data_IF_842617321051
#
_entry.id   IF_842617321051
#
_cell.length_a   1.000
_cell.length_b   1.000
_cell.length_c   1.000
_cell.angle_alpha   90.00
_cell.angle_beta   90.00
_cell.angle_gamma   90.00
#
_symmetry.space_group_name_H-M   'P 1'
#
loop_
_entity.id
_entity.type
_entity.pdbx_description
1 polymer ?
#
# COMPACT_ATOMS: atom_id res chain seq x y z
N UNK A 1 6.35 -15.05 -76.83
CA UNK A 1 7.25 -14.66 -75.78
C UNK A 1 6.35 -15.97 -75.00
N UNK A 2 6.47 -17.09 -74.48
CA UNK A 2 6.07 -18.17 -74.07
C UNK A 2 6.95 -17.67 -72.43
N UNK A 3 5.49 -17.52 -71.27
CA UNK A 3 6.59 -17.03 -70.08
C UNK A 3 6.75 -18.59 -69.26
N UNK A 4 8.02 -19.17 -69.51
CA UNK A 4 8.37 -20.29 -68.52
C UNK A 4 8.02 -20.20 -67.26
N UNK A 5 7.58 -20.72 -66.89
CA UNK A 5 7.01 -20.70 -65.08
C UNK A 5 8.00 -21.22 -64.47
N UNK A 6 8.87 -20.40 -64.05
CA UNK A 6 10.28 -21.56 -63.10
C UNK A 6 9.69 -22.57 -62.39
N UNK A 7 9.98 -23.80 -62.84
CA UNK A 7 9.23 -25.01 -62.09
C UNK A 7 9.77 -25.19 -60.55
N UNK A 8 10.95 -24.56 -60.14
CA UNK A 8 11.49 -24.46 -58.54
C UNK A 8 10.42 -23.58 -58.15
N UNK A 9 9.51 -22.68 -58.37
CA UNK A 9 8.92 -21.84 -57.41
C UNK A 9 7.39 -22.74 -57.51
N UNK A 10 7.09 -23.92 -58.28
CA UNK A 10 5.92 -24.54 -58.08
C UNK A 10 6.01 -25.71 -57.31
N UNK A 11 7.19 -26.20 -57.01
CA UNK A 11 7.94 -27.65 -56.34
C UNK A 11 7.73 -26.74 -54.75
N UNK A 12 8.57 -26.07 -55.17
CA UNK A 12 8.51 -24.93 -53.55
C UNK A 12 7.35 -24.50 -52.45
N UNK A 13 6.66 -24.02 -53.31
CA UNK A 13 4.55 -24.19 -52.80
C UNK A 13 4.39 -25.53 -52.45
N UNK A 14 4.40 -26.15 -53.48
CA UNK A 14 3.72 -28.13 -53.36
C UNK A 14 4.29 -28.36 -51.62
N UNK A 15 5.74 -28.39 -51.53
CA UNK A 15 6.38 -28.77 -50.26
C UNK A 15 5.63 -28.19 -49.04
N UNK A 16 5.62 -26.85 -49.23
CA UNK A 16 4.83 -25.90 -48.01
C UNK A 16 3.89 -26.12 -47.99
N UNK A 17 2.57 -26.50 -48.95
CA UNK A 17 1.25 -26.96 -48.62
C UNK A 17 1.46 -28.14 -47.95
N UNK A 18 2.32 -29.21 -48.24
CA UNK A 18 2.38 -30.62 -48.10
C UNK A 18 2.50 -30.48 -46.41
N UNK A 19 3.72 -29.62 -45.87
CA UNK A 19 4.54 -29.81 -44.85
C UNK A 19 2.97 -29.20 -43.92
N UNK A 20 2.69 -28.09 -44.34
CA UNK A 20 1.26 -27.39 -43.56
C UNK A 20 -0.25 -28.62 -43.28
N UNK A 21 0.24 -28.92 -44.17
CA UNK A 21 -1.61 -30.30 -43.88
C UNK A 21 -0.76 -31.07 -43.10
N UNK A 22 0.44 -32.13 -43.44
CA UNK A 22 1.18 -32.61 -41.95
C UNK A 22 1.02 -32.10 -41.02
N UNK A 23 1.43 -30.84 -40.48
CA UNK A 23 1.64 -30.49 -39.52
C UNK A 23 -0.05 -29.79 -38.91
N UNK A 24 -0.41 -29.54 -39.18
CA UNK A 24 -2.36 -29.30 -38.94
C UNK A 24 -2.73 -31.16 -38.60
N UNK A 25 -2.10 -32.24 -39.72
CA UNK A 25 -3.23 -33.44 -39.15
C UNK A 25 -2.43 -33.94 -37.71
N UNK A 26 -1.25 -33.73 -37.40
CA UNK A 26 -0.47 -33.69 -36.24
C UNK A 26 -1.13 -32.79 -34.88
N UNK A 27 -1.16 -31.77 -35.36
CA UNK A 27 -1.95 -30.71 -34.70
C UNK A 27 -3.52 -31.18 -33.87
N UNK A 28 -3.79 -31.89 -34.90
CA UNK A 28 -5.45 -32.44 -34.49
C UNK A 28 -4.99 -33.88 -33.95
N UNK A 29 -4.22 -34.73 -34.37
CA UNK A 29 -4.31 -35.63 -33.28
C UNK A 29 -3.47 -36.23 -31.56
N UNK A 30 -3.20 -34.78 -31.29
CA UNK A 30 -2.71 -34.23 -29.95
C UNK A 30 -3.99 -33.65 -29.54
N UNK A 31 -5.00 -33.79 -29.63
CA UNK A 31 -6.29 -32.68 -29.08
C UNK A 31 -6.93 -33.67 -28.82
N UNK A 32 -6.83 -35.12 -29.33
CA UNK A 32 -7.78 -35.87 -29.17
C UNK A 32 -7.40 -37.01 -28.09
N UNK A 33 -6.73 -36.96 -28.02
CA UNK A 33 -5.85 -37.98 -27.04
C UNK A 33 -6.06 -37.95 -24.94
N UNK A 34 -7.24 -37.22 -24.70
CA UNK A 34 -8.25 -37.10 -23.61
C UNK A 34 -9.98 -38.01 -23.41
N UNK A 35 -10.05 -38.59 -25.31
CA UNK A 35 -11.56 -39.24 -25.25
C UNK A 35 -10.75 -40.76 -24.42
N UNK A 36 -11.00 -40.64 -23.19
CA UNK A 36 -10.85 -41.62 -22.30
C UNK A 36 -12.59 -42.30 -22.64
N UNK A 37 -12.68 -42.98 -23.48
CA UNK A 37 -13.70 -44.13 -23.66
C UNK A 37 -13.89 -44.88 -22.53
N UNK A 38 -15.30 -44.62 -22.16
CA UNK A 38 -15.51 -44.54 -20.66
C UNK A 38 -16.45 -45.95 -20.94
N UNK A 39 -15.79 -47.34 -21.15
CA UNK A 39 -16.98 -48.51 -20.97
C UNK A 39 -17.63 -48.64 -20.28
N UNK A 40 -18.69 -48.11 -20.51
CA UNK A 40 -20.29 -47.97 -19.87
C UNK A 40 -20.07 -49.61 -19.11
N UNK A 41 -19.80 -49.77 -18.01
CA UNK A 41 -19.74 -50.76 -17.29
C UNK A 41 -21.55 -51.29 -16.95
N UNK A 42 -21.56 -52.44 -17.52
CA UNK A 42 -23.57 -52.91 -17.83
C UNK A 42 -23.41 -54.15 -16.14
N UNK A 43 -22.09 -53.70 -15.59
CA UNK A 43 -22.58 -54.91 -14.10
C UNK A 43 -23.22 -53.68 -13.06
N UNK A 44 -24.23 -54.41 -12.54
CA UNK A 44 -24.53 -53.80 -11.16
C UNK A 44 -23.88 -54.20 -10.14
N UNK A 45 -22.74 -54.79 -9.93
CA UNK A 45 -22.57 -54.82 -8.52
C UNK A 45 -21.35 -53.97 -8.77
N UNK A 46 -21.84 -52.56 -7.96
CA UNK A 46 -20.81 -51.70 -7.96
C UNK A 46 -20.66 -51.52 -6.36
N UNK A 47 -19.25 -50.89 -5.65
CA UNK A 47 -18.75 -50.73 -4.65
C UNK A 47 -19.16 -49.92 -3.82
N UNK A 48 -18.57 -49.71 -2.79
CA UNK A 48 -18.81 -48.34 -1.83
C UNK A 48 -18.61 -46.54 -2.88
N UNK A 49 -19.74 -45.99 -2.79
CA UNK A 49 -19.46 -44.44 -3.54
C UNK A 49 -18.06 -44.10 -2.86
N UNK A 50 -17.57 -43.33 -3.53
CA UNK A 50 -16.22 -42.16 -2.95
C UNK A 50 -16.36 -40.89 -3.85
N UNK A 51 -15.61 -39.96 -3.51
CA UNK A 51 -15.82 -38.75 -4.47
C UNK A 51 -13.84 -38.26 -4.57
N UNK A 52 -14.02 -38.41 -6.01
CA UNK A 52 -12.11 -37.87 -6.31
C UNK A 52 -11.76 -36.24 -5.72
N UNK A 53 -10.43 -36.36 -6.19
CA UNK A 53 -9.61 -34.76 -6.01
C UNK A 53 -9.41 -33.82 -6.57
N UNK A 54 -9.95 -34.35 -7.97
CA UNK A 54 -10.26 -33.62 -9.34
C UNK A 54 -11.86 -32.72 -9.25
N UNK A 55 -11.50 -31.66 -9.31
CA UNK A 55 -12.77 -30.69 -9.73
C UNK A 55 -13.56 -31.10 -10.93
N UNK A 56 -14.91 -31.33 -11.06
CA UNK A 56 -15.65 -31.09 -10.35
C UNK A 56 -15.80 -32.81 -8.77
N UNK A 57 -15.90 -32.56 -7.37
CA UNK A 57 -15.63 -33.56 -6.87
C UNK A 57 -16.71 -35.12 -7.03
N UNK A 58 -16.65 -35.43 -8.18
CA UNK A 58 -17.90 -36.62 -8.86
C UNK A 58 -17.83 -37.39 -7.97
N UNK A 59 -19.07 -37.97 -7.98
CA UNK A 59 -19.49 -39.17 -7.19
C UNK A 59 -18.95 -40.62 -8.44
N UNK A 60 -18.23 -41.61 -7.98
CA UNK A 60 -18.50 -42.71 -8.39
C UNK A 60 -17.60 -43.92 -7.34
N UNK A 61 -18.19 -45.17 -8.15
CA UNK A 61 -17.79 -46.68 -7.67
C UNK A 61 -17.67 -47.13 -7.72
N UNK A 62 -16.22 -48.00 -7.77
CA UNK A 62 -15.76 -48.75 -8.71
C UNK A 62 -16.20 -50.14 -8.71
N UNK A 63 -16.59 -50.93 -9.85
CA UNK A 63 -17.07 -52.33 -10.24
C UNK A 63 -16.22 -53.44 -9.17
N UNK A 64 -16.94 -54.11 -8.84
CA UNK A 64 -16.34 -55.60 -7.99
C UNK A 64 -16.00 -56.04 -9.21
N UNK A 65 -16.25 -56.45 -10.65
CA UNK A 65 -16.23 -57.91 -11.10
C UNK A 65 -15.18 -57.49 -12.42
N UNK A 66 -14.56 -55.68 -12.58
CA UNK A 66 -13.87 -55.29 -13.71
C UNK A 66 -13.10 -54.11 -12.85
N UNK A 67 -13.02 -53.80 -11.79
CA UNK A 67 -12.64 -52.48 -11.18
C UNK A 67 -12.59 -51.70 -12.25
N UNK A 68 -13.56 -51.24 -12.48
CA UNK A 68 -13.66 -49.95 -13.74
C UNK A 68 -14.27 -49.08 -12.98
N UNK A 69 -13.97 -47.59 -12.59
CA UNK A 69 -14.51 -46.67 -12.37
C UNK A 69 -15.79 -45.87 -12.65
N UNK A 70 -17.14 -45.69 -12.62
CA UNK A 70 -17.90 -45.89 -12.73
C UNK A 70 -18.73 -44.23 -12.15
N UNK A 71 -19.13 -43.66 -12.80
CA UNK A 71 -19.81 -42.61 -12.56
C UNK A 71 -21.22 -42.63 -11.73
N UNK A 72 -21.59 -42.39 -11.02
CA UNK A 72 -22.68 -42.39 -10.05
C UNK A 72 -23.50 -41.36 -10.03
N UNK A 73 -23.32 -40.31 -10.56
CA UNK A 73 -24.34 -38.76 -10.75
C UNK A 73 -23.69 -37.90 -9.62
N UNK A 74 -23.75 -36.98 -9.40
CA UNK A 74 -23.96 -35.68 -8.35
C UNK A 74 -22.03 -35.65 -8.18
N UNK A 75 -22.48 -34.98 -7.06
CA UNK A 75 -20.86 -34.36 -7.01
C UNK A 75 -20.33 -33.93 -5.26
N UNK A 76 -19.37 -34.22 -4.52
CA UNK A 76 -19.26 -34.27 -3.00
C UNK A 76 -19.73 -32.67 -2.78
N UNK A 77 -20.05 -31.82 -2.14
CA UNK A 77 -19.86 -30.77 -1.40
C UNK A 77 -18.88 -31.64 -0.06
N UNK A 78 -18.04 -30.60 -0.15
CA UNK A 78 -16.24 -30.81 0.62
C UNK A 78 -16.27 -29.73 1.60
N UNK A 79 -15.75 -29.48 2.69
CA UNK A 79 -15.87 -28.13 3.16
C UNK A 79 -14.78 -27.09 2.54
N UNK A 80 -14.45 -26.33 2.59
CA UNK A 80 -13.79 -25.27 2.04
C UNK A 80 -12.46 -25.56 2.33
N UNK A 81 -11.72 -25.52 1.40
CA UNK A 81 -10.20 -25.62 1.20
C UNK A 81 -9.86 -24.26 1.20
N UNK A 82 -8.33 -23.84 1.33
CA UNK A 82 -7.53 -23.00 1.22
C UNK A 82 -7.11 -21.92 0.09
N UNK A 83 -8.17 -22.40 -1.01
CA UNK A 83 -8.55 -21.57 -2.65
C UNK A 83 -7.24 -21.82 -3.15
N UNK A 84 -6.07 -22.57 -3.14
CA UNK A 84 -5.82 -23.10 -4.14
C UNK A 84 -5.68 -24.12 -5.55
N UNK A 85 -6.72 -24.63 -5.50
CA UNK A 85 -7.39 -25.56 -6.19
C UNK A 85 -8.65 -25.14 -7.21
N UNK A 86 -9.12 -23.77 -6.84
CA UNK A 86 -10.25 -23.74 -7.93
C UNK A 86 -11.38 -24.00 -7.80
N UNK A 87 -11.87 -24.48 -6.83
CA UNK A 87 -12.85 -25.57 -6.54
C UNK A 87 -13.56 -24.76 -7.35
N UNK A 88 -14.12 -25.14 -8.71
CA UNK A 88 -16.17 -24.95 -9.10
C UNK A 88 -17.22 -25.15 -9.13
N UNK A 89 -17.39 -26.33 -8.26
CA UNK A 89 -18.22 -27.15 -7.92
C UNK A 89 -19.49 -27.11 -6.32
N UNK A 90 -18.59 -26.01 -5.57
CA UNK A 90 -19.58 -25.69 -4.46
C UNK A 90 -20.28 -24.51 -5.30
N UNK A 91 -21.73 -23.78 -4.24
CA UNK A 91 -21.40 -22.44 -5.04
C UNK A 91 -21.04 -21.48 -3.72
N UNK A 92 -20.39 -22.31 -3.82
CA UNK A 92 -19.87 -21.18 -2.05
C UNK A 92 -18.02 -21.67 -2.14
N UNK A 93 -17.78 -22.59 -2.65
CA UNK A 93 -16.33 -23.08 -2.42
C UNK A 93 -15.77 -22.15 -3.88
N UNK A 94 -14.21 -21.72 -3.63
CA UNK A 94 -13.48 -20.63 -4.91
C UNK A 94 -13.25 -19.50 -4.38
N UNK A 95 -14.21 -18.69 -3.77
CA UNK A 95 -13.51 -17.75 -3.17
C UNK A 95 -13.66 -16.95 -1.97
N UNK A 96 -13.02 -17.21 -0.74
CA UNK A 96 -12.60 -16.70 0.68
C UNK A 96 -13.26 -15.30 0.28
N UNK A 97 -13.86 -14.72 0.24
CA UNK A 97 -14.56 -12.88 0.08
C UNK A 97 -14.48 -12.69 1.49
N UNK A 98 -12.98 -11.74 2.37
CA UNK A 98 -12.65 -11.10 3.53
C UNK A 98 -13.21 -9.79 3.18
N UNK A 99 -13.65 -9.13 4.14
CA UNK A 99 -14.21 -7.35 4.35
C UNK A 99 -12.83 -6.90 4.60
N UNK A 100 -12.59 -5.65 3.93
CA UNK A 100 -11.46 -4.74 4.36
C UNK A 100 -11.62 -4.08 5.44
N UNK A 101 -11.15 -4.45 6.62
CA UNK A 101 -11.01 -3.55 8.04
C UNK A 101 -11.27 -2.24 8.31
N UNK A 102 -12.10 -2.16 9.04
CA UNK A 102 -12.81 -1.21 9.13
C UNK A 102 -11.85 -0.11 9.61
N UNK A 103 -12.14 1.47 9.88
CA UNK A 103 -10.87 2.22 10.81
C UNK A 103 -10.89 1.44 11.97
N UNK A 104 -12.37 1.51 12.69
CA UNK A 104 -12.20 1.20 14.25
C UNK A 104 -11.70 -0.02 14.42
N UNK A 105 -11.84 -1.20 13.52
CA UNK A 105 -11.07 -2.64 13.53
C UNK A 105 -9.29 -2.24 13.74
N UNK A 106 -9.32 -1.62 12.97
CA UNK A 106 -7.57 -1.21 12.92
C UNK A 106 -7.44 -0.37 14.67
N UNK A 107 -8.07 0.23 14.69
CA UNK A 107 -7.50 1.60 16.04
C UNK A 107 -7.78 0.25 17.08
N UNK A 108 -8.56 -0.46 17.00
CA UNK A 108 -9.27 -1.50 18.39
C UNK A 108 -7.58 -2.52 18.30
N UNK A 109 -7.21 -3.11 17.06
CA UNK A 109 -5.93 -3.76 17.44
C UNK A 109 -4.75 -3.36 17.05
N UNK A 110 -4.68 -1.89 17.54
CA UNK A 110 -3.62 -0.95 17.81
C UNK A 110 -3.16 -1.67 19.09
N UNK A 111 -4.08 -1.62 20.13
CA UNK A 111 -4.34 -1.72 21.46
C UNK A 111 -3.84 -3.00 22.51
N UNK A 112 -3.43 -4.09 21.77
CA UNK A 112 -3.31 -5.47 22.03
C UNK A 112 -2.14 -5.86 21.01
N UNK A 113 -0.79 -6.51 21.67
CA UNK A 113 0.16 -7.36 20.86
C UNK A 113 -0.21 -8.50 20.64
N UNK A 114 -0.49 -9.11 19.61
CA UNK A 114 0.32 -8.21 18.50
C UNK A 114 -0.91 -8.01 17.61
N UNK A 115 -0.38 -6.49 16.93
CA UNK A 115 -1.10 -5.81 16.09
C UNK A 115 -1.54 -6.33 14.85
N UNK A 116 -2.44 -6.95 15.30
CA UNK A 116 -3.67 -8.12 13.58
C UNK A 116 -4.95 -7.88 13.94
N UNK A 117 -5.60 -7.50 13.02
CA UNK A 117 -7.08 -7.53 12.79
C UNK A 117 -7.10 -8.53 12.09
N UNK A 118 -8.25 -9.94 12.87
CA UNK A 118 -9.31 -10.74 12.13
C UNK A 118 -10.42 -10.29 11.45
N UNK A 119 -10.35 -11.18 10.00
CA UNK A 119 -11.35 -10.80 8.80
C UNK A 119 -12.07 -12.31 8.79
N UNK A 120 -13.28 -11.78 9.13
CA UNK A 120 -14.38 -13.32 9.23
C UNK A 120 -14.94 -13.20 8.04
N UNK A 121 -15.07 -14.42 7.15
CA UNK A 121 -15.68 -14.91 5.97
C UNK A 121 -17.05 -15.14 6.15
N UNK A 122 -17.96 -15.06 5.51
CA UNK A 122 -19.29 -15.37 5.55
C UNK A 122 -19.53 -17.14 6.10
N UNK A 123 -18.35 -17.85 5.51
CA UNK A 123 -18.44 -19.29 5.86
C UNK A 123 -17.88 -19.49 7.25
N UNK A 124 -16.95 -18.41 7.80
CA UNK A 124 -16.81 -18.11 9.53
C UNK A 124 -15.61 -18.59 9.44
N UNK A 125 -14.68 -18.73 8.03
CA UNK A 125 -13.26 -18.58 8.22
C UNK A 125 -12.60 -17.20 9.03
N UNK A 126 -11.74 -17.39 9.25
CA UNK A 126 -10.92 -16.12 9.70
C UNK A 126 -9.16 -16.22 9.21
N UNK A 127 -8.97 -14.36 8.24
CA UNK A 127 -8.18 -14.52 8.11
C UNK A 127 -7.48 -13.49 8.89
N UNK A 128 -6.21 -13.67 9.15
CA UNK A 128 -5.51 -12.51 9.93
C UNK A 128 -4.42 -11.33 8.89
N UNK A 129 -4.47 -10.15 9.60
CA UNK A 129 -3.89 -9.10 8.49
C UNK A 129 -2.30 -9.59 9.13
N UNK A 130 -1.25 -8.82 8.32
CA UNK A 130 -0.02 -8.49 8.65
C UNK A 130 0.38 -7.56 9.60
N UNK A 131 1.30 -7.97 11.02
CA UNK A 131 1.54 -7.07 12.05
C UNK A 131 1.60 -6.11 11.61
N UNK A 132 1.00 -5.19 12.43
CA UNK A 132 0.75 -3.53 11.64
C UNK A 132 2.12 -3.47 13.47
N UNK A 133 2.96 -2.02 12.82
CA UNK A 133 3.80 -1.65 13.69
C UNK A 133 3.58 -0.04 14.40
N UNK A 134 2.83 -0.54 15.64
CA UNK A 134 2.68 0.93 16.79
C UNK A 134 3.89 0.66 17.67
N UNK A 135 4.13 2.45 17.35
CA UNK A 135 5.40 3.04 17.58
C UNK A 135 5.24 3.29 19.03
N UNK A 136 3.80 3.14 19.21
CA UNK A 136 3.54 3.75 21.09
C UNK A 136 3.84 2.07 21.51
N UNK A 137 3.75 0.91 21.28
CA UNK A 137 3.51 -0.51 22.10
C UNK A 137 5.27 -0.62 22.49
N UNK A 138 5.37 -0.99 23.52
CA UNK A 138 6.54 -1.48 24.39
C UNK A 138 6.98 -2.67 23.79
N UNK A 139 6.12 -3.65 23.18
CA UNK A 139 7.13 -4.90 22.32
C UNK A 139 7.45 -4.35 21.12
N UNK A 140 6.20 -3.97 20.30
CA UNK A 140 7.09 -3.03 19.45
C UNK A 140 8.35 -2.52 19.24
N UNK A 141 8.67 -1.34 19.82
CA UNK A 141 9.91 -0.39 20.29
C UNK A 141 10.92 -1.72 20.66
N UNK A 142 10.82 -2.50 21.49
CA UNK A 142 12.03 -3.22 21.54
C UNK A 142 12.02 -4.06 20.24
N UNK A 143 11.15 -4.63 19.39
CA UNK A 143 11.68 -5.76 18.58
C UNK A 143 12.24 -4.84 17.56
N UNK A 144 11.66 -3.53 17.14
CA UNK A 144 12.07 -3.01 15.80
C UNK A 144 13.19 -1.78 16.72
N UNK A 145 13.85 -1.64 17.88
CA UNK A 145 14.95 -0.66 18.31
C UNK A 145 14.18 0.53 17.86
N UNK A 146 12.35 0.97 18.00
CA UNK A 146 11.83 1.91 18.17
C UNK A 146 12.61 3.21 18.64
N UNK A 147 13.28 4.10 18.53
CA UNK A 147 13.88 5.10 19.57
C UNK A 147 13.04 6.81 19.25
N UNK A 148 13.32 7.57 20.17
CA UNK A 148 12.00 8.77 19.75
C UNK A 148 13.05 9.56 19.99
N UNK A 149 13.42 10.77 19.22
CA UNK A 149 13.63 12.07 19.28
C UNK A 149 13.00 13.47 19.17
N UNK A 150 13.55 14.35 19.67
CA UNK A 150 12.75 15.73 19.71
C UNK A 150 13.78 16.48 20.00
N UNK A 151 13.81 17.80 18.74
CA UNK A 151 14.08 19.31 18.24
C UNK A 151 13.26 20.12 18.73
N UNK A 152 13.79 20.68 19.53
CA UNK A 152 12.57 22.18 19.84
C UNK A 152 13.87 23.53 19.51
N UNK A 153 13.43 24.77 19.20
CA UNK A 153 13.75 25.99 18.67
C UNK A 153 13.11 26.91 18.62
N UNK A 154 13.26 27.95 19.34
CA UNK A 154 12.93 29.40 19.35
C UNK A 154 12.95 30.27 18.18
N UNK A 155 12.35 30.91 17.72
CA UNK A 155 12.81 31.93 16.58
C UNK A 155 11.89 33.28 16.31
N UNK A 156 12.14 34.21 15.70
CA UNK A 156 10.93 35.23 14.93
C UNK A 156 10.65 35.38 13.63
N UNK A 157 9.23 35.48 13.44
CA UNK A 157 9.03 35.24 12.01
C UNK A 157 8.45 36.94 11.92
N UNK A 158 9.28 37.71 10.69
CA UNK A 158 9.12 39.25 10.87
C UNK A 158 7.90 38.85 9.38
N UNK A 159 6.92 39.37 9.96
CA UNK A 159 5.49 39.75 8.89
C UNK A 159 5.23 40.98 8.83
N UNK A 160 4.32 41.18 7.81
CA UNK A 160 4.31 42.49 7.25
C UNK A 160 2.68 43.03 6.74
N UNK A 161 2.11 44.17 7.01
CA UNK A 161 0.75 44.44 6.16
C UNK A 161 0.75 45.85 5.61
N UNK A 162 0.00 46.08 4.88
CA UNK A 162 -0.24 47.08 3.93
C UNK A 162 -1.30 47.59 5.16
N UNK A 163 -0.50 49.25 5.25
CA UNK A 163 -1.83 49.73 6.50
C UNK A 163 -2.46 50.31 5.15
N UNK A 164 -3.73 50.89 4.77
CA UNK A 164 -4.54 50.70 3.98
C UNK A 164 -4.66 52.23 3.66
N UNK A 165 -4.76 53.17 5.64
CA UNK A 165 -5.48 53.98 5.50
C UNK A 165 -4.98 55.61 5.16
N UNK A 166 -3.96 55.09 4.79
CA UNK A 166 -2.83 56.29 4.38
C UNK A 166 -2.69 57.13 3.17
N UNK A 167 -3.29 56.41 1.71
CA UNK A 167 -3.35 57.15 0.93
C UNK A 167 -1.75 56.53 0.30
N UNK A 168 -0.44 56.63 0.66
CA UNK A 168 0.29 55.71 -0.05
C UNK A 168 0.53 54.66 1.17
N UNK A 169 0.66 53.58 0.65
CA UNK A 169 0.76 51.75 1.33
C UNK A 169 1.96 51.78 2.13
N UNK A 170 1.84 52.31 3.38
CA UNK A 170 3.03 52.00 4.15
C UNK A 170 3.24 50.13 4.45
N UNK A 171 4.24 49.60 4.24
CA UNK A 171 4.53 48.36 4.65
C UNK A 171 5.12 48.77 6.52
N UNK A 172 4.08 47.86 7.36
CA UNK A 172 4.26 47.82 8.20
C UNK A 172 4.81 46.56 8.92
N UNK A 173 6.14 46.35 8.95
CA UNK A 173 6.80 44.63 9.80
C UNK A 173 7.16 44.67 11.35
N UNK A 174 6.37 43.64 11.56
CA UNK A 174 6.39 43.17 13.32
C UNK A 174 7.03 41.88 13.49
N UNK A 175 7.96 41.69 14.70
CA UNK A 175 8.07 40.49 14.86
C UNK A 175 7.37 39.68 15.82
N UNK A 176 7.00 38.39 15.32
CA UNK A 176 5.91 37.32 15.67
C UNK A 176 6.81 35.97 16.44
N UNK A 177 7.49 36.33 18.03
CA UNK A 177 7.88 34.98 18.29
C UNK A 177 7.03 33.72 18.22
N UNK A 178 7.97 32.66 18.16
CA UNK A 178 7.71 31.74 18.06
C UNK A 178 8.27 30.53 18.27
N UNK A 179 7.68 29.17 18.86
CA UNK A 179 8.54 27.89 19.56
C UNK A 179 8.09 27.01 18.87
N UNK A 180 9.61 26.33 18.23
CA UNK A 180 8.65 24.94 17.06
C UNK A 180 9.25 23.94 17.49
N UNK A 181 8.33 22.68 17.80
CA UNK A 181 8.87 21.02 18.34
C UNK A 181 8.94 20.55 17.33
N UNK A 182 9.34 19.77 16.78
CA UNK A 182 9.65 18.11 16.18
C UNK A 182 9.95 17.14 16.67
N UNK A 183 9.08 16.24 16.66
CA UNK A 183 9.15 14.94 17.11
C UNK A 183 9.23 13.72 15.99
N UNK A 184 10.20 13.05 16.53
CA UNK A 184 10.22 11.31 15.34
C UNK A 184 10.03 10.37 15.94
N UNK A 185 9.37 9.35 16.08
CA UNK A 185 9.49 8.01 16.34
C UNK A 185 9.90 7.21 14.81
N UNK A 186 11.40 6.60 15.28
CA UNK A 186 12.14 6.28 13.77
C UNK A 186 12.75 4.68 14.41
N UNK A 187 13.54 4.25 13.32
CA UNK A 187 14.59 3.02 14.04
C UNK A 187 14.98 3.12 12.64
N UNK A 188 16.64 2.43 13.07
CA UNK A 188 17.47 2.34 12.10
C UNK A 188 18.22 0.76 12.41
N UNK A 189 18.39 -0.09 10.79
CA UNK A 189 18.74 -0.80 10.86
C UNK A 189 19.59 -1.12 9.92
N UNK A 190 20.98 -1.37 10.03
CA UNK A 190 22.07 -0.98 8.65
C UNK A 190 22.14 0.21 8.55
N UNK A 191 21.70 0.35 7.23
CA UNK A 191 21.68 1.45 6.15
C UNK A 191 20.29 1.95 6.28
N UNK A 192 19.24 1.06 6.63
CA UNK A 192 17.74 1.73 6.57
C UNK A 192 17.43 2.58 7.67
N UNK A 193 16.89 3.47 7.31
CA UNK A 193 15.70 4.27 8.38
C UNK A 193 14.44 4.39 7.96
N UNK A 194 13.67 4.31 8.79
CA UNK A 194 12.25 4.19 9.36
C UNK A 194 11.94 5.26 10.25
N UNK A 195 10.84 6.24 9.97
CA UNK A 195 10.23 6.75 10.81
C UNK A 195 8.50 6.15 10.75
N UNK A 196 8.48 6.23 11.82
CA UNK A 196 6.94 5.24 12.18
C UNK A 196 5.89 6.54 12.22
N UNK A 197 6.53 7.53 12.88
CA UNK A 197 5.62 8.72 13.27
C UNK A 197 6.30 10.28 13.24
N UNK A 198 6.09 10.95 12.69
CA UNK A 198 6.23 12.43 12.46
C UNK A 198 5.37 13.16 13.67
N UNK A 199 5.56 14.54 14.02
CA UNK A 199 4.62 15.48 14.74
C UNK A 199 5.40 16.79 14.98
N UNK A 200 4.75 18.01 14.69
CA UNK A 200 5.30 18.85 14.59
C UNK A 200 4.15 19.97 15.72
N UNK A 201 4.92 20.98 16.14
CA UNK A 201 4.19 21.65 17.20
C UNK A 201 4.79 23.11 16.96
N UNK A 202 3.83 24.28 16.66
CA UNK A 202 4.46 25.34 16.33
C UNK A 202 3.47 26.36 17.34
N UNK A 203 3.97 27.05 18.33
CA UNK A 203 3.19 27.84 19.62
C UNK A 203 3.95 29.52 18.81
N UNK A 204 2.24 30.17 18.78
CA UNK A 204 2.65 31.68 18.06
C UNK A 204 2.28 32.46 19.33
N UNK A 205 3.46 33.61 19.39
CA UNK A 205 2.79 34.85 20.74
C UNK A 205 2.40 35.65 19.62
N UNK A 206 0.83 35.79 20.28
CA UNK A 206 -0.31 36.85 20.27
C UNK A 206 -0.24 38.26 20.14
N UNK A 207 0.56 38.22 21.39
CA UNK A 207 0.52 39.42 22.05
C UNK A 207 1.85 40.81 21.40
N UNK A 208 2.38 40.06 20.47
CA UNK A 208 3.73 40.49 19.37
C UNK A 208 2.83 40.98 17.97
N UNK A 209 1.55 40.42 17.77
CA UNK A 209 0.70 40.96 16.74
C UNK A 209 -0.14 42.25 16.80
N UNK A 210 -0.23 43.30 16.06
CA UNK A 210 -1.00 44.19 15.97
C UNK A 210 -2.33 44.52 15.77
N UNK A 211 -3.12 44.97 16.62
CA UNK A 211 -4.45 44.57 16.64
C UNK A 211 -4.90 45.03 14.95
N UNK A 212 -4.34 45.58 14.25
CA UNK A 212 -5.02 45.73 12.83
C UNK A 212 -4.83 44.52 11.83
N UNK A 213 -3.45 43.81 12.85
CA UNK A 213 -2.99 42.90 11.61
C UNK A 213 -3.72 41.55 12.04
N UNK A 214 -4.17 41.36 13.11
CA UNK A 214 -4.95 40.15 13.49
C UNK A 214 -5.78 39.57 12.87
N UNK A 215 -6.70 40.47 11.69
CA UNK A 215 -7.36 39.78 11.06
C UNK A 215 -6.97 39.06 9.38
N UNK A 216 -5.89 39.52 9.30
CA UNK A 216 -4.84 39.47 8.53
C UNK A 216 -4.02 38.54 7.97
N UNK A 217 -3.94 37.58 9.40
CA UNK A 217 -2.43 36.62 9.31
C UNK A 217 -3.03 35.30 8.79
N UNK A 218 -1.67 34.61 7.96
CA UNK A 218 -1.98 33.74 8.19
C UNK A 218 -0.76 32.68 8.29
N UNK A 219 -0.97 31.95 9.58
CA UNK A 219 -0.10 31.30 9.71
C UNK A 219 0.02 29.53 9.98
N UNK A 220 1.35 28.62 9.63
CA UNK A 220 1.41 27.19 9.05
C UNK A 220 2.57 27.27 10.09
N UNK A 221 2.02 25.61 10.82
CA UNK A 221 2.95 25.06 11.00
C UNK A 221 3.43 24.16 9.94
N UNK A 222 5.35 24.16 9.71
CA UNK A 222 5.56 23.29 8.39
C UNK A 222 7.18 22.63 8.23
N UNK A 223 6.72 21.45 8.69
CA UNK A 223 7.84 20.96 8.38
C UNK A 223 7.87 20.01 7.25
N UNK A 224 9.60 20.26 7.02
CA UNK A 224 10.09 19.64 5.77
C UNK A 224 10.94 18.20 5.89
N UNK A 225 10.70 17.70 5.63
CA UNK A 225 11.64 16.36 5.67
C UNK A 225 12.54 15.75 4.55
N UNK A 226 14.03 16.49 4.11
CA UNK A 226 14.32 15.96 2.51
C UNK A 226 14.96 14.49 3.24
N UNK A 227 14.70 13.70 2.54
CA UNK A 227 15.85 12.56 2.25
C UNK A 227 16.75 12.33 1.08
N UNK A 228 18.03 11.86 1.59
CA UNK A 228 19.21 11.63 1.02
C UNK A 228 19.45 10.33 0.29
N UNK A 229 20.39 9.82 -0.37
CA UNK A 229 20.93 8.91 -0.59
C UNK A 229 22.40 8.35 0.02
N UNK A 230 23.12 7.45 0.11
CA UNK A 230 23.96 7.00 0.83
C UNK A 230 24.91 7.50 -0.09
N UNK A 231 24.95 8.46 -1.18
CA UNK A 231 25.91 9.83 -2.06
C UNK A 231 25.69 11.20 -1.42
N UNK A 232 24.86 11.10 -0.52
CA UNK A 232 24.27 12.33 -0.10
C UNK A 232 23.57 13.12 -0.74
N UNK A 233 23.12 12.62 -1.57
CA UNK A 233 22.25 13.18 -2.76
C UNK A 233 20.61 13.45 -2.17
N UNK A 234 20.37 14.36 -2.91
CA UNK A 234 18.53 14.70 -2.03
C UNK A 234 17.71 13.66 -3.10
N UNK A 235 16.88 12.64 -2.58
CA UNK A 235 15.86 11.81 -3.39
C UNK A 235 14.27 12.28 -3.00
N UNK A 236 14.04 13.25 -2.09
CA UNK A 236 12.77 13.82 -2.11
C UNK A 236 12.57 14.54 -1.00
N UNK A 237 11.95 15.35 -0.79
CA UNK A 237 11.37 16.42 0.19
C UNK A 237 9.91 15.72 0.31
N UNK A 238 9.68 15.32 1.51
CA UNK A 238 8.25 15.39 2.41
C UNK A 238 7.61 16.62 3.56
N UNK A 239 6.88 16.89 3.18
CA UNK A 239 6.03 18.28 3.88
C UNK A 239 4.91 18.09 4.41
N UNK A 240 5.09 18.35 6.53
CA UNK A 240 3.78 18.17 7.20
C UNK A 240 3.36 19.72 7.54
N UNK A 241 2.27 20.19 6.57
CA UNK A 241 1.47 21.22 7.34
C UNK A 241 0.26 21.62 7.81
N UNK A 242 0.41 22.27 9.02
CA UNK A 242 -1.06 22.65 9.45
C UNK A 242 -1.67 24.00 9.43
N UNK A 243 -2.36 24.48 9.05
CA UNK A 243 -3.01 26.03 9.24
C UNK A 243 -3.23 26.27 10.99
N UNK A 244 -2.98 27.19 11.38
CA UNK A 244 -3.23 27.88 12.63
C UNK A 244 -4.43 28.54 13.23
N UNK A 245 -5.27 28.34 13.26
CA UNK A 245 -6.19 28.86 13.65
C UNK A 245 -5.57 30.32 14.70
N UNK A 246 -6.44 31.75 13.93
CA UNK A 246 -5.63 32.86 14.82
C UNK A 246 -5.12 32.73 16.00
N UNK A 247 -4.13 33.33 16.47
CA UNK A 247 -2.78 33.07 16.80
C UNK A 247 -2.47 31.89 18.31
N UNK A 248 -3.17 30.21 17.80
CA UNK A 248 -3.00 28.97 18.48
C UNK A 248 -2.04 28.34 18.04
N UNK A 249 -1.48 27.09 19.26
CA UNK A 249 -0.69 25.97 19.04
C UNK A 249 -1.29 25.65 17.31
N UNK A 250 -0.26 25.26 16.48
CA UNK A 250 -0.80 24.45 15.49
C UNK A 250 0.27 23.22 15.91
N UNK A 251 -0.51 21.53 15.62
CA UNK A 251 0.14 20.72 15.77
C UNK A 251 -0.38 19.83 14.71
N UNK A 252 0.29 18.56 13.82
CA UNK A 252 0.35 17.69 12.61
C UNK A 252 1.03 17.33 13.01
N UNK A 253 0.36 15.65 13.14
CA UNK A 253 1.10 14.62 12.80
C UNK A 253 1.07 13.74 11.20
N UNK A 254 1.75 13.32 11.10
CA UNK A 254 2.38 13.07 9.74
C UNK A 254 2.46 11.26 9.50
N UNK A 255 2.27 10.42 8.18
CA UNK A 255 2.35 9.13 8.51
C UNK A 255 4.33 9.05 8.18
N UNK A 256 4.38 7.62 8.16
CA UNK A 256 5.61 7.16 8.13
C UNK A 256 6.56 7.36 6.73
N UNK A 257 7.61 7.22 7.38
CA UNK A 257 8.44 7.78 6.15
C UNK A 257 9.71 6.57 5.83
N UNK A 258 9.61 6.10 4.27
CA UNK A 258 10.14 4.92 4.38
C UNK A 258 11.14 5.31 3.16
N UNK A 259 12.22 4.83 2.97
CA UNK A 259 13.10 4.39 1.55
C UNK A 259 14.12 5.87 1.60
N UNK A 260 15.13 5.89 1.90
CA UNK A 260 16.71 6.05 1.36
C UNK A 260 17.91 5.87 2.64
N UNK A 261 18.92 5.81 1.74
CA UNK A 261 19.86 5.55 3.17
C UNK A 261 20.28 7.15 3.88
N UNK A 262 20.00 7.11 4.62
CA UNK A 262 19.82 7.69 5.78
C UNK A 262 19.72 9.62 5.39
N UNK A 263 18.59 9.74 5.89
CA UNK A 263 18.00 11.22 6.01
C UNK A 263 19.10 11.66 7.64
N UNK A 264 20.51 12.58 7.21
CA UNK A 264 21.19 12.63 8.05
C UNK A 264 20.40 13.62 9.59
N UNK A 265 19.40 14.40 8.63
CA UNK A 265 18.69 15.52 9.89
C UNK A 265 17.10 15.35 9.10
N UNK A 266 15.85 16.11 9.96
CA UNK A 266 14.85 16.27 9.20
C UNK A 266 14.70 17.99 9.61
N UNK A 267 14.17 19.03 8.95
CA UNK A 267 13.96 20.64 9.00
C UNK A 267 12.47 20.72 9.10
N UNK A 268 12.23 21.11 10.60
CA UNK A 268 10.93 21.59 10.91
C UNK A 268 10.49 22.96 10.69
N UNK A 269 9.49 23.54 10.89
CA UNK A 269 9.80 25.15 10.62
C UNK A 269 8.11 25.43 10.68
N UNK A 270 7.99 27.20 10.66
CA UNK A 270 6.90 27.69 10.53
C UNK A 270 7.05 28.72 9.48
N UNK A 271 6.14 28.91 8.96
CA UNK A 271 5.90 29.80 7.76
C UNK A 271 4.60 30.82 7.91
N UNK A 272 4.74 31.97 8.12
CA UNK A 272 3.88 32.92 8.47
C UNK A 272 3.91 34.30 6.95
N UNK A 273 2.66 34.50 6.55
CA UNK A 273 2.23 35.92 6.16
C UNK A 273 1.33 36.37 6.54
N UNK A 274 1.00 37.90 6.42
CA UNK A 274 0.30 39.03 6.83
C UNK A 274 -0.19 39.48 5.15
N UNK A 275 -1.58 39.74 4.60
CA UNK A 275 -1.97 40.49 3.88
C UNK A 275 -1.08 41.72 3.54
N UNK A 276 0.44 41.68 2.67
CA UNK A 276 0.87 43.01 2.31
C UNK A 276 2.21 42.53 1.00
N UNK A 277 2.71 43.19 1.27
CA UNK A 277 4.04 42.91 -0.16
C UNK A 277 5.21 42.42 0.47
N UNK A 278 5.54 41.48 1.45
CA UNK A 278 6.61 40.99 1.73
C UNK A 278 6.55 39.29 1.43
N UNK A 279 6.66 38.95 1.24
CA UNK A 279 6.72 37.40 0.76
C UNK A 279 6.62 36.25 2.07
N UNK A 280 6.38 35.53 2.40
CA UNK A 280 6.41 34.48 3.25
C UNK A 280 7.54 34.52 4.15
N UNK A 281 7.71 34.48 5.28
CA UNK A 281 8.94 34.15 6.02
C UNK A 281 8.96 32.77 6.92
N UNK A 282 9.90 31.66 6.60
CA UNK A 282 9.77 30.75 7.12
C UNK A 282 10.97 30.35 7.82
N UNK A 283 10.73 29.97 9.24
CA UNK A 283 12.04 29.69 10.13
C UNK A 283 11.65 28.21 10.89
N UNK A 284 12.96 27.40 11.28
CA UNK A 284 13.17 26.09 11.12
C UNK A 284 13.65 25.42 12.67
N UNK A 285 13.42 24.33 12.74
CA UNK A 285 14.41 23.90 14.05
C UNK A 285 15.16 22.71 12.93
N UNK A 286 16.02 22.14 13.03
CA UNK A 286 16.69 21.25 12.51
C UNK A 286 16.75 19.83 13.58
N UNK A 287 16.04 18.75 13.34
CA UNK A 287 16.34 17.79 14.19
C UNK A 287 17.69 16.68 13.28
N UNK A 288 18.61 15.92 14.27
CA UNK A 288 19.68 15.48 14.26
C UNK A 288 18.92 14.03 14.75
N UNK A 289 19.09 13.36 13.80
CA UNK A 289 19.07 11.55 14.45
C UNK A 289 20.29 11.14 14.78
N UNK A 290 20.11 10.29 15.89
CA UNK A 290 20.81 9.45 16.34
C UNK A 290 20.92 8.10 15.72
N UNK A 291 22.61 7.84 15.24
CA UNK A 291 22.44 6.96 14.84
C UNK A 291 23.30 5.74 15.72
#
# INVERSE_FOLDING_TARGET
MKKYVSYDKLLLTCIIVLFSIYLSITLISTSFADYTTTATCSHTALGVQYSEVAHPHKYFRTCKSCNTKVYVGGHATKNHGDGSWGSGTCPQCGSHSYPIPTVDQINASLKQHPHIVGVKCKCGSVKYTDPQINPDCSSCISTYNIKSKSATGNSVLYLSYLDGDSGAAISTTFPVPVKMTFQSKYSKSGSNFTSYSSKITCVFNQNSVPPEAKSRLHLFATAQVDYYNSSNSKLYTNTLSAPASNPMPASRTGGKFSKSPIPSYSLAGATGYAEGLIPPRSVSVKLTYTF
#
